data_IF_141257356617
#
_entry.id   IF_141257356617
#
_cell.length_a   1.000
_cell.length_b   1.000
_cell.length_c   1.000
_cell.angle_alpha   90.00
_cell.angle_beta   90.00
_cell.angle_gamma   90.00
#
_symmetry.space_group_name_H-M   'P 1'
#
loop_
_entity.id
_entity.type
_entity.pdbx_description
1 polymer ?
#
# COMPACT_ATOMS: atom_id res chain seq x y z
N UNK A 1 5.96 -38.19 -70.67
CA UNK A 1 5.56 -38.12 -69.75
C UNK A 1 3.74 -37.46 -70.45
N UNK A 2 2.43 -38.59 -69.52
CA UNK A 2 0.88 -38.25 -70.08
C UNK A 2 0.26 -36.73 -69.39
N UNK A 3 -0.33 -36.09 -70.04
CA UNK A 3 -1.23 -34.90 -69.68
C UNK A 3 -1.57 -35.46 -68.13
N UNK A 4 -2.17 -36.54 -67.93
CA UNK A 4 -2.68 -36.90 -66.57
C UNK A 4 -1.46 -37.37 -66.01
N UNK A 5 -0.10 -38.01 -65.78
CA UNK A 5 0.82 -37.89 -65.21
C UNK A 5 1.26 -36.33 -64.63
N UNK A 6 1.10 -35.42 -65.06
CA UNK A 6 1.47 -34.08 -65.13
C UNK A 6 0.35 -33.80 -63.75
N UNK A 7 -0.73 -33.17 -64.52
CA UNK A 7 -1.86 -33.41 -63.65
C UNK A 7 -2.11 -33.96 -62.26
N UNK A 8 -2.11 -35.04 -62.00
CA UNK A 8 -1.74 -35.69 -60.66
C UNK A 8 -0.57 -35.16 -60.10
N UNK A 9 0.48 -35.03 -60.17
CA UNK A 9 1.39 -34.36 -59.77
C UNK A 9 1.66 -33.11 -59.26
N UNK A 10 0.46 -32.23 -60.10
CA UNK A 10 0.54 -30.51 -59.64
C UNK A 10 -0.68 -30.57 -58.94
N UNK A 11 -1.73 -31.60 -58.52
CA UNK A 11 -2.57 -31.31 -57.60
C UNK A 11 -1.95 -32.13 -56.46
N UNK A 12 -1.32 -33.15 -57.02
CA UNK A 12 -0.76 -33.32 -54.96
C UNK A 12 -0.02 -32.03 -54.80
N UNK A 13 0.78 -31.11 -55.18
CA UNK A 13 1.96 -30.36 -54.65
C UNK A 13 0.99 -29.54 -54.39
N UNK A 14 -0.64 -28.76 -55.14
CA UNK A 14 -1.41 -28.06 -54.53
C UNK A 14 -1.76 -28.38 -53.46
N UNK A 15 -2.11 -29.76 -53.40
CA UNK A 15 -3.04 -30.08 -51.92
C UNK A 15 -2.02 -30.06 -50.88
N UNK A 16 -0.66 -30.72 -51.38
CA UNK A 16 0.22 -30.38 -50.34
C UNK A 16 0.89 -29.28 -49.67
N UNK A 17 1.15 -28.19 -50.17
CA UNK A 17 1.10 -26.72 -50.06
C UNK A 17 0.12 -25.77 -49.63
N UNK A 18 -1.07 -26.31 -50.00
CA UNK A 18 -2.14 -25.55 -49.72
C UNK A 18 -2.34 -25.99 -47.76
N UNK A 19 -2.17 -27.80 -47.91
CA UNK A 19 -2.52 -28.45 -46.45
C UNK A 19 -1.49 -27.66 -45.44
N UNK A 20 -0.37 -27.52 -46.00
CA UNK A 20 0.81 -27.01 -45.41
C UNK A 20 0.15 -25.45 -44.77
N UNK A 21 -0.11 -24.50 -45.61
CA UNK A 21 -0.53 -23.04 -45.15
C UNK A 21 -1.62 -23.22 -44.39
N UNK A 22 -2.58 -24.03 -44.49
CA UNK A 22 -4.10 -24.06 -43.64
C UNK A 22 -3.38 -24.39 -42.34
N UNK A 23 -2.40 -25.27 -42.07
CA UNK A 23 -1.99 -26.26 -40.95
C UNK A 23 -1.08 -24.81 -39.98
N UNK A 24 -0.71 -23.61 -41.03
CA UNK A 24 -0.20 -22.76 -40.43
C UNK A 24 -1.16 -21.51 -39.80
N UNK A 25 -2.36 -21.58 -40.03
CA UNK A 25 -3.10 -20.57 -39.67
C UNK A 25 -3.50 -20.82 -38.28
N UNK A 26 -3.19 -21.27 -36.98
CA UNK A 26 -3.94 -21.43 -35.58
C UNK A 26 -2.85 -22.30 -35.00
N UNK A 27 -1.50 -21.26 -34.87
CA UNK A 27 -0.70 -21.37 -34.18
C UNK A 27 -0.62 -20.15 -33.63
N UNK A 28 -1.87 -19.73 -32.72
CA UNK A 28 -1.42 -18.92 -31.76
C UNK A 28 -0.67 -20.07 -31.02
N UNK A 29 0.54 -19.06 -30.55
CA UNK A 29 1.88 -19.61 -29.80
C UNK A 29 1.16 -20.17 -28.28
N UNK A 30 1.94 -21.60 -28.73
CA UNK A 30 1.63 -22.43 -27.15
C UNK A 30 2.54 -21.47 -26.19
N UNK A 31 1.41 -20.62 -25.16
CA UNK A 31 2.19 -20.14 -24.11
C UNK A 31 1.90 -20.99 -23.34
N UNK A 32 2.81 -21.87 -22.99
CA UNK A 32 2.63 -22.25 -21.41
C UNK A 32 3.59 -21.62 -20.94
N UNK A 33 2.57 -20.70 -19.90
CA UNK A 33 3.13 -19.43 -19.16
C UNK A 33 3.05 -20.38 -17.33
N UNK A 34 4.25 -20.91 -17.33
CA UNK A 34 4.37 -20.95 -15.94
C UNK A 34 4.98 -20.37 -14.67
N UNK A 35 4.42 -19.45 -13.88
CA UNK A 35 4.27 -18.61 -13.39
C UNK A 35 5.28 -18.66 -11.51
N UNK A 36 6.35 -18.61 -11.45
CA UNK A 36 7.15 -18.90 -10.17
C UNK A 36 7.29 -17.61 -9.26
N UNK A 37 6.49 -17.60 -7.96
CA UNK A 37 6.85 -16.14 -7.66
C UNK A 37 5.43 -14.82 -7.73
N UNK A 38 4.28 -15.41 -7.13
CA UNK A 38 3.41 -14.49 -6.50
C UNK A 38 3.99 -14.15 -5.15
N UNK A 39 4.34 -12.41 -4.75
CA UNK A 39 4.41 -12.29 -3.53
C UNK A 39 3.12 -12.31 -2.55
N UNK A 40 3.62 -12.50 -1.50
CA UNK A 40 2.25 -12.81 -0.54
C UNK A 40 1.37 -11.24 -0.33
N UNK A 41 0.14 -11.03 0.16
CA UNK A 41 -0.16 -10.09 0.55
C UNK A 41 0.31 -9.51 2.02
N UNK A 42 0.28 -8.03 2.11
CA UNK A 42 0.88 -7.63 3.22
C UNK A 42 0.24 -6.53 3.99
N UNK A 43 -0.16 -6.60 4.90
CA UNK A 43 -0.78 -5.18 5.55
C UNK A 43 0.06 -4.52 6.40
N UNK A 44 -0.74 -3.49 6.24
CA UNK A 44 0.96 -2.79 7.35
C UNK A 44 -0.30 -1.64 7.77
N UNK A 45 -0.04 -1.58 9.11
CA UNK A 45 -0.70 -0.95 9.98
C UNK A 45 0.04 0.10 11.05
N UNK A 46 -0.18 1.74 10.51
CA UNK A 46 -0.31 2.48 11.20
C UNK A 46 -0.47 3.19 12.12
N UNK A 47 -1.14 2.19 13.06
CA UNK A 47 -1.40 2.76 14.32
C UNK A 47 -0.66 2.90 15.64
N UNK A 48 -0.95 4.49 15.42
CA UNK A 48 0.05 5.07 16.67
C UNK A 48 1.66 5.75 16.13
N UNK A 49 2.13 6.97 16.59
CA UNK A 49 2.91 7.66 16.36
C UNK A 49 3.61 7.77 17.74
N UNK A 50 5.30 8.04 17.27
CA UNK A 50 5.63 8.94 19.05
C UNK A 50 5.07 10.32 19.06
N UNK A 51 4.69 10.96 20.23
CA UNK A 51 5.08 12.35 20.57
C UNK A 51 5.73 12.30 21.91
N UNK A 52 7.04 13.35 21.56
CA UNK A 52 7.07 13.78 22.72
C UNK A 52 6.99 15.14 23.24
N UNK A 53 6.44 15.47 24.18
CA UNK A 53 6.12 16.58 25.15
C UNK A 53 7.09 16.99 25.94
N UNK A 54 7.15 18.37 25.76
CA UNK A 54 8.31 18.78 26.72
C UNK A 54 7.80 19.55 27.76
N UNK A 55 7.98 20.22 28.66
CA UNK A 55 7.69 20.85 29.70
C UNK A 55 6.11 21.41 29.80
N UNK A 56 5.38 21.29 30.38
CA UNK A 56 3.97 21.82 30.25
C UNK A 56 3.85 22.72 31.25
N UNK A 57 4.04 23.82 31.25
CA UNK A 57 3.75 24.89 32.31
C UNK A 57 2.68 26.00 32.18
N UNK A 58 1.89 25.81 33.11
CA UNK A 58 0.72 26.69 33.30
C UNK A 58 1.04 28.16 33.14
N UNK A 59 2.12 28.72 33.28
CA UNK A 59 2.68 29.92 33.62
C UNK A 59 2.43 30.49 35.28
N UNK A 60 3.09 32.02 34.94
CA UNK A 60 2.43 31.91 36.28
C UNK A 60 0.80 32.25 36.23
N UNK A 61 0.04 31.58 36.22
CA UNK A 61 -1.31 31.79 36.54
C UNK A 61 -1.31 31.88 37.79
N UNK A 62 -1.70 32.43 38.16
CA UNK A 62 -1.84 33.29 39.54
C UNK A 62 -2.74 33.64 39.55
N UNK A 63 -3.94 33.13 40.14
CA UNK A 63 -6.04 33.75 39.82
C UNK A 63 -6.07 35.41 40.49
N UNK A 64 -6.71 35.69 41.18
CA UNK A 64 -7.40 36.78 41.25
C UNK A 64 -6.43 37.44 41.94
N UNK A 65 -6.02 38.78 40.86
CA UNK A 65 -4.66 39.68 41.77
C UNK A 65 -5.77 41.14 43.03
N UNK A 66 -5.65 41.02 44.22
CA UNK A 66 -6.06 41.76 45.07
C UNK A 66 -5.34 43.14 45.28
N UNK A 67 -5.57 43.98 45.14
CA UNK A 67 -4.67 45.04 45.54
C UNK A 67 -5.29 45.94 46.65
N UNK A 68 -5.56 46.19 48.14
CA UNK A 68 -6.24 46.74 48.65
C UNK A 68 -6.02 48.50 49.34
N UNK A 69 -5.15 48.94 49.01
CA UNK A 69 -4.43 50.50 48.76
C UNK A 69 -4.03 50.66 50.32
N UNK A 70 -4.30 52.13 50.83
CA UNK A 70 -4.44 52.04 52.15
C UNK A 70 -5.50 51.65 52.85
N UNK A 71 -6.33 50.84 52.79
CA UNK A 71 -7.38 50.39 53.49
C UNK A 71 -6.99 49.19 54.97
N UNK A 72 -6.66 49.91 56.37
CA UNK A 72 -6.41 49.04 57.34
C UNK A 72 -7.16 48.04 57.83
N UNK A 73 -6.91 46.58 57.41
CA UNK A 73 -7.21 45.55 57.83
C UNK A 73 -8.44 45.07 57.84
N UNK A 74 -8.80 44.75 56.17
CA UNK A 74 -10.15 44.49 55.71
C UNK A 74 -9.94 42.70 55.03
N UNK A 75 -10.93 41.81 55.87
CA UNK A 75 -11.32 40.93 55.21
C UNK A 75 -11.53 40.73 53.27
N UNK A 76 -10.74 40.19 52.96
CA UNK A 76 -11.36 40.36 51.09
C UNK A 76 -11.42 38.40 50.88
N UNK A 77 -12.51 38.06 50.72
CA UNK A 77 -12.49 36.75 49.80
C UNK A 77 -11.85 37.46 48.36
N UNK A 78 -10.97 36.39 48.14
CA UNK A 78 -9.92 36.41 46.97
C UNK A 78 -10.91 35.73 45.83
N UNK A 79 -12.37 35.15 45.71
CA UNK A 79 -12.84 34.24 45.01
C UNK A 79 -12.54 32.24 44.64
N UNK A 80 -13.23 31.51 44.14
CA UNK A 80 -12.84 30.82 44.05
C UNK A 80 -11.80 30.21 42.66
N UNK A 81 -10.66 30.34 42.52
CA UNK A 81 -10.36 30.39 41.00
C UNK A 81 -9.34 28.84 40.68
N UNK A 82 -10.21 28.38 39.85
CA UNK A 82 -9.55 27.06 39.70
C UNK A 82 -8.82 27.75 38.00
N UNK A 83 -7.23 27.11 38.43
CA UNK A 83 -6.21 26.97 37.11
C UNK A 83 -5.82 25.50 36.59
N UNK A 84 -6.39 25.51 35.32
CA UNK A 84 -6.42 24.43 34.51
C UNK A 84 -5.69 24.47 33.45
N UNK A 85 -4.46 24.06 33.20
CA UNK A 85 -3.57 23.26 32.11
C UNK A 85 -3.96 22.17 31.76
N UNK A 86 -4.86 21.81 30.07
CA UNK A 86 -5.35 20.79 29.34
C UNK A 86 -4.08 21.02 28.27
N UNK A 87 -3.97 19.93 28.20
CA UNK A 87 -3.08 19.28 26.77
C UNK A 87 -3.55 18.01 26.35
N UNK A 88 -4.25 17.87 25.09
CA UNK A 88 -4.78 17.34 24.48
C UNK A 88 -3.68 16.48 23.23
N UNK A 89 -3.24 15.22 23.11
CA UNK A 89 -2.45 14.90 22.20
C UNK A 89 -2.91 13.62 21.64
N UNK A 90 -3.42 13.61 20.23
CA UNK A 90 -3.96 12.52 19.37
C UNK A 90 -2.22 12.67 18.60
N UNK A 91 -2.03 10.85 18.40
CA UNK A 91 -1.15 9.80 17.36
C UNK A 91 -1.60 8.83 16.44
N UNK A 92 -2.60 9.39 15.75
CA UNK A 92 -3.49 8.56 15.00
C UNK A 92 -2.58 8.14 13.98
N UNK A 93 -1.74 8.07 13.77
CA UNK A 93 -0.37 7.79 12.81
C UNK A 93 1.15 7.35 12.93
N UNK A 94 1.28 6.96 11.85
CA UNK A 94 2.87 6.10 12.45
C UNK A 94 3.56 5.26 11.69
N UNK A 95 4.34 4.59 11.23
CA UNK A 95 5.03 3.93 10.17
C UNK A 95 4.54 2.31 9.94
N UNK A 96 3.89 2.06 9.23
CA UNK A 96 3.75 0.82 8.52
C UNK A 96 4.86 0.38 7.39
N UNK A 97 5.69 -0.31 8.01
CA UNK A 97 5.81 -1.46 6.39
C UNK A 97 5.68 -2.64 6.45
N UNK A 98 4.95 -2.81 5.38
CA UNK A 98 4.57 -4.07 5.01
C UNK A 98 5.43 -4.33 3.70
N UNK A 99 5.86 -5.80 3.47
CA UNK A 99 6.83 -6.38 2.38
C UNK A 99 6.38 -7.68 2.17
N UNK A 100 5.93 -7.67 1.15
CA UNK A 100 5.04 -8.89 -0.20
C UNK A 100 5.74 -9.09 -1.01
N UNK A 101 7.50 -9.25 -0.29
CA UNK A 101 8.64 -9.63 -1.50
C UNK A 101 7.92 -11.08 -1.49
N UNK A 102 8.09 -11.90 -2.93
CA UNK A 102 8.00 -13.65 -3.18
C UNK A 102 9.49 -14.17 -2.55
N UNK A 103 9.29 -15.32 -1.78
CA UNK A 103 10.30 -15.82 -1.34
C UNK A 103 11.26 -16.83 -2.30
N UNK A 104 12.14 -16.93 -1.76
CA UNK A 104 13.26 -18.13 -2.75
C UNK A 104 12.86 -19.12 -3.02
N UNK A 105 13.12 -20.24 -4.24
CA UNK A 105 12.88 -21.45 -4.08
C UNK A 105 11.46 -21.42 -4.72
N UNK A 106 10.74 -20.28 -5.61
CA UNK A 106 9.44 -20.57 -6.35
C UNK A 106 10.11 -21.54 -7.55
N UNK A 107 9.80 -23.06 -7.55
CA UNK A 107 9.41 -23.42 -8.70
C UNK A 107 8.43 -23.67 -9.77
N UNK A 108 8.10 -23.45 -11.31
CA UNK A 108 6.91 -23.73 -11.45
C UNK A 108 7.47 -24.00 -13.10
N UNK A 109 6.50 -25.49 -12.77
CA UNK A 109 6.91 -26.64 -14.46
C UNK A 109 5.59 -25.95 -15.75
N UNK A 110 5.87 -26.19 -16.68
CA UNK A 110 5.17 -26.50 -18.14
C UNK A 110 5.17 -28.09 -18.10
N UNK A 111 4.74 -28.71 -18.92
CA UNK A 111 4.14 -30.03 -19.39
C UNK A 111 4.41 -30.44 -20.70
#
# INVERSE_FOLDING_TARGET
>A
MSKLSLLRTSALGALVSGSFFAARGTVAAQEDIAAAGNGGTADGSANGGAVAAGDVNSGDNVGNAIGTGDTGGADIYGGDVANATSLDVSVLGGTGIADASGGDYNIAFVS
#
